data_IF_183477561709
#
_entry.id   IF_183477561709
#
_cell.length_a   1.000
_cell.length_b   1.000
_cell.length_c   1.000
_cell.angle_alpha   90.00
_cell.angle_beta   90.00
_cell.angle_gamma   90.00
#
_symmetry.space_group_name_H-M   'P 1'
#
loop_
_entity.id
_entity.type
_entity.pdbx_description
1 polymer ?
#
# COMPACT_ATOMS: atom_id res chain seq x y z
N UNK A 1 3.57 6.36 26.41
CA UNK A 1 4.56 6.61 25.35
C UNK A 1 3.90 6.69 23.65
N UNK A 2 3.50 8.02 23.26
CA UNK A 2 3.36 8.20 21.69
C UNK A 2 4.04 7.17 20.42
N UNK A 3 3.62 6.06 20.37
CA UNK A 3 3.97 5.32 19.24
C UNK A 3 4.31 6.31 18.07
N UNK A 4 5.46 6.67 17.90
CA UNK A 4 5.70 7.77 16.72
C UNK A 4 4.90 6.78 15.78
N UNK A 5 4.46 7.69 15.03
CA UNK A 5 3.57 6.32 13.87
C UNK A 5 4.80 6.57 12.76
N UNK A 6 5.01 5.43 11.96
CA UNK A 6 6.61 5.22 11.50
C UNK A 6 6.00 5.99 10.53
N UNK A 7 6.16 6.88 9.50
CA UNK A 7 5.76 7.64 8.09
C UNK A 7 6.07 6.28 7.20
N UNK A 8 4.92 5.85 6.76
CA UNK A 8 4.30 4.66 5.89
C UNK A 8 5.45 5.44 4.56
N UNK A 9 6.22 4.62 4.53
CA UNK A 9 7.20 4.33 3.58
C UNK A 9 6.07 3.96 2.10
N UNK A 10 6.40 5.59 0.97
CA UNK A 10 5.73 5.54 -0.27
C UNK A 10 5.52 3.82 -0.88
N UNK A 11 5.03 4.09 -2.05
CA UNK A 11 4.70 2.56 -2.29
C UNK A 11 6.19 2.54 -3.19
N UNK A 12 6.90 3.43 -3.76
CA UNK A 12 8.00 2.84 -4.42
C UNK A 12 9.50 2.02 -3.10
N UNK A 13 9.04 3.00 -2.19
CA UNK A 13 9.99 2.22 -0.89
C UNK A 13 9.79 1.29 -0.40
N UNK A 14 8.66 0.34 -0.21
CA UNK A 14 8.31 -0.46 -0.07
C UNK A 14 8.50 -1.34 -0.60
N UNK A 15 8.39 -1.52 -1.94
CA UNK A 15 8.91 -2.25 -3.30
C UNK A 15 10.33 -2.19 -3.28
N UNK A 16 11.26 -0.74 -3.22
CA UNK A 16 12.43 -1.46 -2.98
C UNK A 16 12.95 -2.23 -2.11
N UNK A 17 12.48 -2.32 -0.76
CA UNK A 17 12.64 -3.22 0.80
C UNK A 17 12.00 -4.42 0.14
N UNK A 18 10.89 -4.77 -0.62
CA UNK A 18 10.68 -6.17 -0.86
C UNK A 18 11.42 -6.66 -1.77
N UNK A 19 11.87 -5.95 -2.68
CA UNK A 19 12.55 -6.41 -3.43
C UNK A 19 14.32 -6.96 -3.09
N UNK A 20 14.77 -6.09 -2.25
CA UNK A 20 15.90 -6.22 -1.38
C UNK A 20 15.72 -7.31 0.05
N UNK A 21 14.59 -7.66 0.12
CA UNK A 21 14.22 -8.42 1.31
C UNK A 21 14.48 -9.70 0.55
N UNK A 22 13.62 -9.98 -0.12
CA UNK A 22 13.11 -11.27 -1.07
C UNK A 22 14.05 -11.69 -2.24
N UNK A 23 15.14 -10.66 -2.30
CA UNK A 23 16.40 -11.33 -3.39
C UNK A 23 15.20 -11.33 -5.01
N UNK A 24 14.13 -10.44 -5.39
CA UNK A 24 12.88 -10.54 -6.26
C UNK A 24 13.39 -9.21 -7.14
N UNK A 25 12.79 -9.14 -8.51
CA UNK A 25 13.29 -7.99 -9.47
C UNK A 25 12.23 -7.09 -8.92
N UNK A 26 12.03 -5.56 -9.25
CA UNK A 26 11.45 -4.71 -8.70
C UNK A 26 9.68 -4.98 -9.36
N UNK A 27 9.90 -5.83 -10.65
CA UNK A 27 8.65 -5.72 -11.11
C UNK A 27 7.68 -7.18 -10.52
N UNK A 28 8.55 -8.14 -10.28
CA UNK A 28 7.84 -8.86 -9.33
C UNK A 28 7.02 -8.23 -8.00
N UNK A 29 8.58 -7.60 -7.37
CA UNK A 29 7.96 -6.60 -5.85
C UNK A 29 6.75 -5.85 -6.25
N UNK A 30 6.95 -5.07 -7.18
CA UNK A 30 5.56 -4.36 -7.43
C UNK A 30 4.29 -4.90 -7.40
N UNK A 31 4.41 -6.23 -8.22
CA UNK A 31 2.98 -6.80 -8.13
C UNK A 31 2.43 -7.32 -6.78
N UNK A 32 3.59 -7.62 -6.23
CA UNK A 32 2.97 -8.15 -4.81
C UNK A 32 2.55 -7.38 -3.87
N UNK A 33 3.00 -6.21 -3.89
CA UNK A 33 2.60 -4.98 -3.18
C UNK A 33 1.07 -4.68 -3.38
N UNK A 34 1.13 -4.58 -5.19
CA UNK A 34 -0.01 -3.83 -5.53
C UNK A 34 -1.65 -5.16 -5.41
N UNK A 35 -0.47 -6.29 -5.48
CA UNK A 35 -2.09 -7.38 -5.04
C UNK A 35 -2.47 -7.38 -3.69
N UNK A 36 -1.82 -7.36 -2.57
CA UNK A 36 -1.67 -6.73 -1.23
C UNK A 36 -2.84 -5.54 -1.37
N UNK A 37 -2.47 -4.42 -1.92
CA UNK A 37 -3.21 -3.06 -1.82
C UNK A 37 -5.11 -3.19 -2.64
N UNK A 38 -4.97 -4.64 -3.27
CA UNK A 38 -6.17 -4.92 -4.14
C UNK A 38 -7.24 -5.74 -2.99
N UNK A 39 -6.48 -6.43 -2.08
CA UNK A 39 -7.47 -7.40 -1.12
C UNK A 39 -7.73 -6.69 0.10
N UNK A 40 -7.10 -5.41 0.41
CA UNK A 40 -7.46 -4.92 1.52
C UNK A 40 -8.72 -4.60 1.86
N UNK A 41 -9.29 -4.43 3.07
CA UNK A 41 -10.75 -4.36 3.51
C UNK A 41 -11.18 -2.72 2.76
N UNK A 42 -12.23 -2.66 3.56
CA UNK A 42 -13.15 -1.16 3.03
C UNK A 42 -12.35 -0.22 4.29
N UNK A 43 -12.29 -0.51 5.50
CA UNK A 43 -12.18 0.20 6.98
C UNK A 43 -10.63 0.77 6.21
N UNK A 44 -9.79 -0.45 5.74
CA UNK A 44 -8.54 0.10 5.71
C UNK A 44 -8.67 0.95 4.66
N UNK A 45 -8.63 0.75 3.85
CA UNK A 45 -8.65 2.02 2.28
C UNK A 45 -9.25 3.41 2.95
N UNK A 46 -10.55 3.35 3.82
CA UNK A 46 -10.72 4.51 4.34
C UNK A 46 -9.59 5.39 5.28
N UNK A 47 -8.56 4.17 5.54
CA UNK A 47 -7.63 4.74 6.61
C UNK A 47 -6.03 5.40 6.25
N UNK A 48 -6.15 4.45 5.08
CA UNK A 48 -5.03 5.34 4.19
C UNK A 48 -5.74 5.73 2.72
N UNK A 49 -6.17 7.00 2.01
CA UNK A 49 -7.04 6.43 0.65
C UNK A 49 -5.69 6.59 -0.26
N UNK A 50 -4.47 6.73 0.39
CA UNK A 50 -2.96 6.46 -1.17
C UNK A 50 -2.93 4.92 -1.25
N UNK A 51 -4.09 3.94 -0.85
CA UNK A 51 -3.92 2.48 -1.40
C UNK A 51 -5.05 2.49 -2.48
N UNK A 52 -5.98 3.26 -2.61
CA UNK A 52 -6.87 3.45 -4.01
C UNK A 52 -6.13 4.27 -4.88
N UNK A 53 -4.55 5.08 -4.89
CA UNK A 53 -3.95 5.31 -6.13
C UNK A 53 -3.32 4.18 -6.93
N UNK A 54 -3.55 3.05 -6.68
CA UNK A 54 -2.81 1.63 -7.14
C UNK A 54 -4.11 1.39 -8.33
N UNK A 55 -3.44 1.13 -9.30
CA UNK A 55 -4.29 0.40 -10.23
C UNK A 55 -5.27 -1.34 -10.13
N UNK A 56 -6.57 -0.88 -10.06
CA UNK A 56 -7.38 -2.27 -10.08
C UNK A 56 -7.86 -2.36 -8.42
N UNK A 57 -7.19 -1.20 -7.65
CA UNK A 57 -8.28 -1.14 -6.48
C UNK A 57 -9.46 -0.72 -6.58
N UNK A 58 -10.56 -1.39 -6.28
CA UNK A 58 -12.10 -0.58 -5.97
C UNK A 58 -12.07 0.44 -4.93
N UNK A 59 -12.19 1.60 -5.49
CA UNK A 59 -12.30 2.96 -4.72
C UNK A 59 -13.87 2.60 -4.22
N UNK A 60 -13.33 3.03 -2.63
CA UNK A 60 -14.65 3.44 -2.14
C UNK A 60 -14.89 4.64 -1.79
N UNK A 61 -16.23 5.04 -1.81
CA UNK A 61 -16.80 6.08 -1.62
C UNK A 61 -16.76 7.00 -0.45
N UNK A 62 -15.31 7.80 -0.04
CA UNK A 62 -15.27 8.01 0.81
C UNK A 62 -16.12 9.48 1.45
N UNK A 63 -17.05 8.76 3.12
CA UNK A 63 -17.77 10.12 2.84
C UNK A 63 -17.07 11.63 3.28
N UNK A 64 -17.39 12.35 2.44
CA UNK A 64 -16.60 13.72 2.30
C UNK A 64 -17.04 14.39 4.28
N UNK A 65 -16.39 14.27 4.71
CA UNK A 65 -17.01 15.05 6.13
C UNK A 65 -16.16 16.67 5.94
#
# INVERSE_FOLDING_TARGET
MAIKRKKVRGFKANQKTIARRQGISKKRASSILAAGARKVGAAAKRKNPRLMKVSGVKKVRLKKR
#
